data_IF_260792409323
#
_entry.id   IF_260792409323
#
_cell.length_a   1.000
_cell.length_b   1.000
_cell.length_c   1.000
_cell.angle_alpha   90.00
_cell.angle_beta   90.00
_cell.angle_gamma   90.00
#
_symmetry.space_group_name_H-M   'P 1'
#
loop_
_entity.id
_entity.type
_entity.pdbx_description
1 polymer ?
#
# COMPACT_ATOMS: atom_id res chain seq x y z
N UNK A 1 -19.97 -7.00 17.46
CA UNK A 1 -19.44 -6.15 18.33
C UNK A 1 -17.78 -6.21 18.03
N UNK A 2 -16.82 -7.07 17.04
CA UNK A 2 -15.40 -6.81 16.57
C UNK A 2 -14.99 -5.43 15.85
N UNK A 3 -16.02 -4.90 15.52
CA UNK A 3 -15.58 -3.78 15.18
C UNK A 3 -14.78 -2.43 15.68
N UNK A 4 -15.34 -2.65 17.01
CA UNK A 4 -14.94 -0.83 17.39
C UNK A 4 -13.17 -1.10 18.18
N UNK A 5 -12.83 -2.43 18.29
CA UNK A 5 -11.47 -2.51 19.11
C UNK A 5 -10.65 -2.43 17.85
N UNK A 6 -11.35 -2.98 16.74
CA UNK A 6 -9.99 -3.03 15.67
C UNK A 6 -9.30 -1.78 14.67
N UNK A 7 -10.48 -0.78 14.87
CA UNK A 7 -10.06 0.59 14.75
C UNK A 7 -9.28 1.04 15.24
N UNK A 8 -9.01 0.78 16.61
CA UNK A 8 -7.96 1.20 17.73
C UNK A 8 -6.68 0.60 17.27
N UNK A 9 -6.77 -0.27 17.07
CA UNK A 9 -5.00 -1.08 16.67
C UNK A 9 -4.98 -1.40 15.61
N UNK A 10 -5.83 -0.55 14.41
CA UNK A 10 -5.32 -0.70 12.91
C UNK A 10 -3.80 0.64 12.60
N UNK A 11 -3.79 1.74 13.36
CA UNK A 11 -2.77 2.57 13.20
C UNK A 11 -1.77 1.94 14.52
N UNK A 12 -1.40 1.24 14.64
CA UNK A 12 -0.68 0.62 15.47
C UNK A 12 -0.43 -0.57 14.72
N UNK A 13 -0.89 -0.97 14.31
CA UNK A 13 -0.65 -2.48 13.07
C UNK A 13 0.52 -1.80 11.73
N UNK A 14 -0.76 -0.90 11.20
CA UNK A 14 -0.05 0.18 10.03
C UNK A 14 1.51 1.16 10.36
N UNK A 15 1.63 0.90 11.82
CA UNK A 15 2.83 1.67 12.08
C UNK A 15 4.11 0.54 11.19
N UNK A 16 3.45 -0.53 12.11
CA UNK A 16 4.66 -1.27 12.08
C UNK A 16 4.84 -1.93 10.70
N UNK A 17 4.02 -1.74 9.96
CA UNK A 17 3.63 -2.62 8.05
C UNK A 17 4.71 -1.27 7.77
N UNK A 18 5.18 0.00 8.10
CA UNK A 18 5.87 0.99 7.25
C UNK A 18 7.10 0.74 7.54
N UNK A 19 7.34 0.16 8.83
CA UNK A 19 8.48 -0.10 8.93
C UNK A 19 9.11 -1.35 8.19
N UNK A 20 8.37 -2.71 8.14
CA UNK A 20 8.55 -3.74 7.36
C UNK A 20 8.98 -3.35 5.90
N UNK A 21 8.03 -2.82 5.71
CA UNK A 21 8.00 -1.73 3.68
C UNK A 21 9.25 -1.41 3.37
N UNK A 22 9.57 -0.60 4.54
CA UNK A 22 11.16 0.21 4.47
C UNK A 22 12.35 -1.17 4.28
N UNK A 23 12.23 -2.06 5.08
CA UNK A 23 13.13 -2.57 4.54
C UNK A 23 13.43 -4.16 3.61
N UNK A 24 12.32 -4.22 3.26
CA UNK A 24 12.04 -5.44 2.16
C UNK A 24 11.39 -4.89 0.84
N UNK A 25 11.89 -4.68 -0.15
CA UNK A 25 11.69 -5.04 -1.68
C UNK A 25 10.85 -5.91 -2.21
N UNK A 26 10.21 -7.53 -2.12
CA UNK A 26 9.66 -8.22 -2.05
C UNK A 26 9.07 -8.73 -0.64
N UNK A 27 7.73 -9.11 -0.70
CA UNK A 27 6.77 -9.72 0.11
C UNK A 27 5.92 -10.35 0.05
N UNK A 28 5.73 -11.09 0.78
CA UNK A 28 3.94 -11.76 0.84
C UNK A 28 3.02 -11.01 2.32
N UNK A 29 1.67 -11.05 2.18
CA UNK A 29 1.07 -10.72 2.94
C UNK A 29 1.57 -11.44 4.05
N UNK A 30 1.74 -12.76 4.25
CA UNK A 30 2.16 -13.89 5.27
C UNK A 30 3.32 -13.04 5.99
N UNK A 31 4.63 -12.78 4.81
CA UNK A 31 5.31 -12.13 5.79
C UNK A 31 5.51 -11.13 6.78
N UNK A 32 4.15 -10.22 6.38
CA UNK A 32 3.88 -8.81 6.80
C UNK A 32 2.80 -9.75 8.28
N UNK A 33 2.47 -10.63 8.03
CA UNK A 33 1.39 -10.72 9.50
C UNK A 33 2.21 -11.47 10.55
N UNK A 34 3.21 -12.60 10.03
CA UNK A 34 4.49 -12.74 10.67
C UNK A 34 5.28 -12.14 11.39
N UNK A 35 5.74 -11.16 10.92
CA UNK A 35 6.67 -9.78 11.25
C UNK A 35 5.55 -8.67 12.28
N UNK A 36 4.94 -8.37 12.10
CA UNK A 36 4.07 -7.80 13.12
C UNK A 36 3.58 -8.87 14.11
N UNK A 37 3.26 -9.86 13.85
CA UNK A 37 2.79 -11.15 15.19
C UNK A 37 4.16 -10.78 16.31
N UNK A 38 5.12 -11.09 15.18
CA UNK A 38 6.62 -11.54 16.26
C UNK A 38 6.76 -9.65 17.07
N UNK A 39 6.27 -8.45 16.54
CA UNK A 39 6.60 -8.04 16.53
C UNK A 39 5.57 -6.75 18.16
N UNK A 40 4.43 -7.58 18.12
CA UNK A 40 3.05 -7.43 19.04
C UNK A 40 3.09 -8.45 19.96
N UNK A 41 4.15 -9.35 19.77
CA UNK A 41 3.79 -10.79 20.88
C UNK A 41 3.04 -9.92 22.42
N UNK A 42 3.56 -9.59 23.03
CA UNK A 42 3.31 -9.27 24.07
C UNK A 42 1.79 -8.63 24.17
N UNK A 43 1.51 -8.09 23.57
CA UNK A 43 -0.15 -7.33 23.48
C UNK A 43 -1.20 -8.27 23.66
N UNK A 44 -2.15 -8.55 24.90
CA UNK A 44 -2.94 -9.57 24.64
C UNK A 44 -3.85 -8.50 23.62
N UNK A 45 -4.24 -7.69 23.03
CA UNK A 45 -5.21 -7.12 22.04
C UNK A 45 -4.84 -7.68 20.50
N UNK A 46 -3.87 -8.11 20.77
CA UNK A 46 -3.21 -8.43 18.85
C UNK A 46 -2.64 -9.83 18.75
N UNK A 47 -3.60 -10.66 18.34
CA UNK A 47 -3.15 -12.01 18.35
C UNK A 47 -3.56 -11.73 16.28
N UNK A 48 -2.68 -12.90 15.83
CA UNK A 48 -2.62 -13.50 14.21
C UNK A 48 -3.52 -13.53 14.00
N UNK A 49 -5.04 -13.95 13.81
CA UNK A 49 -6.38 -13.47 13.08
C UNK A 49 -6.49 -12.09 13.21
N UNK A 50 -6.61 -11.55 14.48
CA UNK A 50 -6.91 -9.78 14.28
C UNK A 50 -5.79 -9.13 13.46
N UNK A 51 -4.86 -9.71 13.49
CA UNK A 51 -3.36 -8.82 12.47
C UNK A 51 -3.85 -8.97 11.21
N UNK A 52 -4.27 -10.33 10.64
CA UNK A 52 -4.48 -10.66 9.04
C UNK A 52 -5.90 -10.00 8.47
N UNK A 53 -6.73 -10.12 9.85
CA UNK A 53 -7.40 -8.92 9.49
C UNK A 53 -7.46 -7.81 9.49
N UNK A 54 -6.64 -7.25 10.20
CA UNK A 54 -6.06 -5.51 9.88
C UNK A 54 -5.79 -5.36 8.98
N UNK A 55 -4.69 -6.21 8.64
CA UNK A 55 -3.66 -5.87 7.01
C UNK A 55 -4.75 -6.53 5.69
N UNK A 56 -5.65 -7.34 5.95
CA UNK A 56 -6.89 -7.51 4.78
C UNK A 56 -8.18 -6.02 4.83
N UNK A 57 -8.14 -5.58 5.78
CA UNK A 57 -8.98 -3.81 5.82
C UNK A 57 -8.12 -3.14 5.17
N UNK A 58 -6.57 -2.78 5.63
CA UNK A 58 -5.47 -1.87 5.02
C UNK A 58 -5.45 -2.10 3.30
N UNK A 59 -5.38 -3.74 2.91
CA UNK A 59 -5.50 -4.28 1.62
C UNK A 59 -6.82 -3.40 0.97
N UNK A 60 -7.77 -3.34 1.49
CA UNK A 60 -9.47 -3.62 1.22
C UNK A 60 -9.24 -2.02 0.46
N UNK A 61 -8.77 -1.12 1.73
CA UNK A 61 -8.46 0.52 1.94
C UNK A 61 -7.95 0.98 0.81
N UNK A 62 -7.16 -0.07 0.18
CA UNK A 62 -5.51 0.35 -0.76
C UNK A 62 -4.83 0.85 -0.23
N UNK A 63 -4.48 0.98 1.15
CA UNK A 63 -3.70 1.75 1.78
C UNK A 63 -2.15 0.95 1.87
N UNK A 64 -2.12 0.03 1.68
CA UNK A 64 -1.33 -0.98 1.53
C UNK A 64 -1.30 -1.44 -0.17
N UNK A 65 -0.45 -2.22 -0.93
CA UNK A 65 -0.60 -2.28 -1.75
C UNK A 65 0.25 -3.65 -1.91
N UNK A 66 -0.23 -4.59 -2.26
CA UNK A 66 0.25 -6.15 -1.87
C UNK A 66 1.95 -6.79 -2.71
N UNK A 67 2.62 -7.26 -2.59
CA UNK A 67 3.72 -7.55 -2.90
C UNK A 67 4.91 -6.09 -3.34
N UNK A 68 4.52 -5.16 -2.81
CA UNK A 68 5.22 -3.87 -3.00
C UNK A 68 5.63 -3.24 -1.70
N UNK A 69 6.70 -2.43 -1.97
CA UNK A 69 6.80 -1.20 -0.81
C UNK A 69 5.66 -0.03 -0.86
N UNK A 70 4.98 0.16 -2.20
CA UNK A 70 3.90 0.97 -2.50
C UNK A 70 3.00 1.02 -1.47
N UNK A 71 2.62 2.66 -0.96
CA UNK A 71 1.41 2.68 -0.10
C UNK A 71 0.65 3.73 -0.92
N UNK A 72 -0.67 4.08 -0.24
CA UNK A 72 -1.44 5.26 -1.34
C UNK A 72 -0.80 6.42 -1.12
N UNK A 73 -0.20 6.46 -0.06
CA UNK A 73 0.20 8.19 -0.16
C UNK A 73 1.64 8.39 -0.90
N UNK A 74 2.37 6.98 -1.27
CA UNK A 74 3.57 7.56 -1.61
C UNK A 74 3.41 7.23 -3.09
N UNK A 75 2.68 6.81 -3.62
CA UNK A 75 2.47 6.40 -5.26
C UNK A 75 3.07 7.42 -6.06
N UNK A 76 2.72 8.94 -5.67
CA UNK A 76 2.56 9.93 -6.12
C UNK A 76 3.94 10.81 -5.76
N UNK A 77 4.83 10.62 -5.00
CA UNK A 77 5.97 10.90 -4.14
C UNK A 77 7.28 10.94 -5.40
N UNK A 78 6.75 9.47 -6.67
CA UNK A 78 7.25 9.54 -7.76
C UNK A 78 7.17 10.86 -8.94
N UNK A 79 7.59 11.47 -9.30
CA UNK A 79 7.76 12.80 -10.62
C UNK A 79 6.46 12.44 -11.42
N UNK A 80 7.20 11.11 -12.41
CA UNK A 80 6.58 10.70 -13.05
C UNK A 80 5.38 10.27 -12.99
N UNK A 81 4.96 9.56 -12.07
CA UNK A 81 3.75 9.03 -11.83
C UNK A 81 2.62 10.26 -11.47
N UNK A 82 3.49 11.03 -10.73
CA UNK A 82 2.80 12.63 -10.29
C UNK A 82 1.91 13.34 -11.43
N UNK A 83 3.12 13.81 -12.44
CA UNK A 83 2.59 14.04 -13.94
C UNK A 83 1.58 13.53 -14.27
N UNK A 84 1.97 11.98 -14.58
CA UNK A 84 0.54 11.08 -15.37
C UNK A 84 -0.56 11.39 -14.21
N UNK A 85 -0.65 11.34 -13.42
CA UNK A 85 -1.98 11.58 -11.98
C UNK A 85 -2.32 12.37 -12.41
N UNK A 86 -2.07 14.06 -12.37
CA UNK A 86 -2.20 15.06 -12.78
C UNK A 86 -2.54 15.41 -13.99
N UNK A 87 -2.07 14.70 -15.22
CA UNK A 87 -2.16 14.70 -16.56
C UNK A 87 -3.99 14.42 -16.74
N UNK A 88 -3.93 13.07 -15.94
CA UNK A 88 -5.60 12.40 -16.58
C UNK A 88 -6.14 12.72 -15.72
N UNK A 89 -6.29 13.24 -14.71
CA UNK A 89 -7.00 14.28 -13.24
C UNK A 89 -7.94 15.68 -14.21
N UNK A 90 -6.89 16.36 -15.21
CA UNK A 90 -7.38 17.06 -15.91
C UNK A 90 -7.92 16.33 -17.06
N UNK A 91 -7.53 15.88 -17.72
CA UNK A 91 -7.87 15.08 -19.11
C UNK A 91 -7.97 13.74 -19.24
N UNK A 92 -8.97 13.12 -18.79
CA UNK A 92 -9.38 11.72 -19.02
C UNK A 92 -9.11 11.07 -20.78
N UNK A 93 -8.08 10.06 -20.39
CA UNK A 93 -7.53 9.82 -21.50
C UNK A 93 -7.14 8.50 -21.76
N UNK A 94 -6.81 8.13 -23.18
CA UNK A 94 -6.49 6.52 -22.99
C UNK A 94 -4.93 6.78 -23.38
N UNK A 95 -4.35 5.53 -22.55
CA UNK A 95 -2.69 5.20 -22.63
C UNK A 95 -1.78 5.53 -23.17
N UNK A 96 -2.59 5.87 -24.51
CA UNK A 96 -1.82 6.04 -26.63
C UNK A 96 -2.10 7.43 -26.38
N UNK A 97 -3.08 8.45 -26.28
CA UNK A 97 -3.09 10.00 -25.74
C UNK A 97 -1.90 10.72 -24.60
N UNK A 98 -2.45 9.69 -23.32
CA UNK A 98 -1.31 9.79 -22.52
C UNK A 98 0.31 9.56 -22.75
N UNK A 99 0.54 8.95 -23.73
CA UNK A 99 1.87 8.52 -23.90
C UNK A 99 2.40 9.63 -24.60
N UNK A 100 1.42 10.08 -25.75
CA UNK A 100 2.42 11.34 -26.56
C UNK A 100 1.85 12.38 -25.91
N UNK A 101 1.02 12.89 -24.78
CA UNK A 101 1.42 14.00 -24.17
C UNK A 101 2.15 14.01 -23.94
N UNK A 102 2.72 13.09 -22.98
CA UNK A 102 4.22 12.99 -21.72
C UNK A 102 5.53 12.55 -22.25
N UNK A 103 5.06 12.59 -23.63
CA UNK A 103 6.53 11.93 -24.30
C UNK A 103 7.07 10.59 -23.72
N UNK A 104 6.07 9.62 -23.23
CA UNK A 104 6.23 8.57 -22.58
C UNK A 104 6.67 7.10 -23.63
N UNK A 105 7.30 6.52 -23.67
CA UNK A 105 7.84 5.14 -24.22
C UNK A 105 6.65 4.02 -23.39
N UNK A 106 6.48 3.24 -24.28
CA UNK A 106 5.45 2.23 -23.92
C UNK A 106 5.90 1.53 -22.77
N UNK A 107 7.03 1.02 -22.53
CA UNK A 107 7.57 0.32 -21.19
C UNK A 107 7.54 0.88 -19.60
N UNK A 108 7.92 2.94 -19.95
CA UNK A 108 7.38 3.23 -18.95
C UNK A 108 6.10 3.72 -18.63
N UNK A 109 4.98 4.30 -19.64
CA UNK A 109 3.32 3.80 -19.75
C UNK A 109 2.91 2.65 -19.04
N UNK A 110 3.49 1.20 -19.35
CA UNK A 110 3.00 0.41 -18.45
C UNK A 110 3.44 0.11 -17.19
N UNK A 111 4.41 0.34 -16.78
CA UNK A 111 5.25 0.08 -15.66
C UNK A 111 4.38 1.25 -14.74
N UNK A 112 4.07 2.47 -15.02
CA UNK A 112 3.18 3.20 -14.37
C UNK A 112 2.22 3.19 -13.59
#
# INVERSE_FOLDING_TARGET
MLMSSSKKLEPVVLQIVKEFLKKKTFFSIEDIVVFVNNRVRRNPNLNKNSIEIIIKSLIKKRIIIPGTKLMKNNIIENPKRNEIFNFIKKNPSSINQIMRALNLGSNHALWH
#
